data_IF_759766884449
#
_entry.id   IF_759766884449
#
_cell.length_a   1.000
_cell.length_b   1.000
_cell.length_c   1.000
_cell.angle_alpha   90.00
_cell.angle_beta   90.00
_cell.angle_gamma   90.00
#
_symmetry.space_group_name_H-M   'P 1'
#
loop_
_entity.id
_entity.type
_entity.pdbx_description
1 polymer ?
#
# COMPACT_ATOMS: atom_id res chain seq x y z
N UNK A 1 23.01 10.20 4.03
CA UNK A 1 21.53 11.07 3.80
C UNK A 1 21.39 12.24 4.08
N UNK A 2 20.78 13.27 3.14
CA UNK A 2 20.59 14.26 3.83
C UNK A 2 19.28 14.13 4.27
N UNK A 3 19.02 15.11 5.91
CA UNK A 3 17.59 15.26 6.30
C UNK A 3 16.94 16.77 6.28
N UNK A 4 15.51 16.70 5.81
CA UNK A 4 14.66 17.65 5.95
C UNK A 4 13.78 17.66 7.15
N UNK A 5 13.59 18.76 7.30
CA UNK A 5 12.62 19.75 8.82
C UNK A 5 11.65 19.20 8.09
N UNK A 6 10.64 18.66 8.98
CA UNK A 6 9.17 18.85 8.67
C UNK A 6 8.37 19.59 9.77
N UNK A 7 7.72 20.81 9.76
CA UNK A 7 6.72 21.21 10.43
C UNK A 7 5.31 21.42 10.41
N UNK A 8 5.04 20.74 11.44
CA UNK A 8 3.46 20.51 11.40
C UNK A 8 3.23 21.00 13.15
N UNK A 9 1.84 21.63 12.13
CA UNK A 9 1.31 22.36 13.13
C UNK A 9 -0.13 21.33 13.93
N UNK A 10 0.27 20.77 15.51
CA UNK A 10 -0.33 20.21 15.88
C UNK A 10 -1.83 20.92 17.14
N UNK A 11 -2.46 20.17 17.52
CA UNK A 11 -3.89 20.64 18.53
C UNK A 11 -2.27 20.59 20.06
N UNK A 12 -2.23 21.75 20.93
CA UNK A 12 -1.20 22.09 22.27
C UNK A 12 -1.96 20.88 22.87
N UNK A 13 -2.67 20.09 23.00
CA UNK A 13 -3.42 19.20 23.89
C UNK A 13 -2.43 17.63 23.59
N UNK A 14 -2.67 17.60 22.54
CA UNK A 14 -1.46 16.61 21.96
C UNK A 14 0.16 16.96 22.22
N UNK A 15 0.19 17.80 22.05
CA UNK A 15 1.82 18.76 22.05
C UNK A 15 2.16 17.82 23.66
N UNK A 16 1.45 18.23 24.55
CA UNK A 16 1.57 18.33 26.09
C UNK A 16 1.06 16.87 26.52
N UNK A 17 0.01 15.91 25.63
CA UNK A 17 0.19 14.61 25.58
C UNK A 17 1.81 13.98 25.60
N UNK A 18 1.94 14.14 24.34
CA UNK A 18 3.38 13.76 23.66
C UNK A 18 4.69 13.79 25.29
N UNK A 19 4.45 15.29 25.24
CA UNK A 19 5.52 15.73 26.70
C UNK A 19 5.72 14.52 27.79
N UNK A 20 4.41 14.07 28.02
CA UNK A 20 4.09 13.39 29.40
C UNK A 20 4.30 12.01 28.52
N UNK A 21 4.79 11.30 27.89
CA UNK A 21 5.71 10.19 27.33
C UNK A 21 6.52 10.27 26.69
N UNK A 22 7.85 10.94 27.50
CA UNK A 22 9.38 11.63 27.07
C UNK A 22 10.13 10.13 27.15
N UNK A 23 9.45 9.66 27.05
CA UNK A 23 10.59 7.85 27.21
C UNK A 23 10.40 7.22 25.68
N UNK A 24 9.23 8.17 24.74
CA UNK A 24 8.98 7.72 23.33
C UNK A 24 9.69 8.32 22.20
N UNK A 25 10.51 7.99 21.37
CA UNK A 25 11.26 8.35 20.19
C UNK A 25 10.06 8.89 19.08
N UNK A 26 9.16 10.19 19.65
CA UNK A 26 8.16 10.78 18.89
C UNK A 26 8.32 10.62 17.46
N UNK A 27 9.68 11.24 17.40
CA UNK A 27 10.31 11.47 15.62
C UNK A 27 10.13 10.40 14.95
N UNK A 28 10.69 9.00 15.27
CA UNK A 28 10.38 7.84 14.90
C UNK A 28 9.49 6.98 14.76
N UNK A 29 8.55 7.58 15.83
CA UNK A 29 7.42 6.90 15.68
C UNK A 29 6.34 7.58 14.31
N UNK A 30 6.79 8.54 14.05
CA UNK A 30 5.91 9.73 12.96
C UNK A 30 6.33 9.31 11.77
N UNK A 31 7.67 9.33 11.56
CA UNK A 31 8.73 8.83 10.70
C UNK A 31 7.89 7.39 10.06
N UNK A 32 8.05 6.32 10.85
CA UNK A 32 7.77 5.29 10.75
C UNK A 32 6.04 5.16 10.43
N UNK A 33 5.05 5.82 10.78
CA UNK A 33 4.03 5.97 10.57
C UNK A 33 3.41 6.83 9.07
N UNK A 34 4.67 7.76 8.97
CA UNK A 34 4.51 7.99 7.66
C UNK A 34 4.96 7.33 6.23
N UNK A 35 6.10 6.52 6.69
CA UNK A 35 6.52 5.49 5.50
C UNK A 35 5.47 4.14 5.24
N UNK A 36 4.74 3.84 6.43
CA UNK A 36 3.87 2.54 6.44
C UNK A 36 2.57 3.30 5.76
N UNK A 37 2.13 4.79 5.77
CA UNK A 37 1.05 5.05 5.12
C UNK A 37 1.17 5.48 3.64
N UNK A 38 2.49 5.73 3.13
CA UNK A 38 3.06 6.14 1.90
C UNK A 38 3.09 4.65 1.12
N UNK A 39 3.47 3.22 2.02
CA UNK A 39 3.17 1.86 1.31
C UNK A 39 1.88 1.44 0.50
N UNK A 40 1.40 1.99 1.73
CA UNK A 40 -0.31 1.89 1.81
C UNK A 40 -0.37 2.45 0.68
N UNK A 41 -0.53 3.73 0.40
CA UNK A 41 -1.21 4.49 -0.71
C UNK A 41 -0.38 4.09 -2.34
N UNK A 42 0.79 3.43 -1.96
CA UNK A 42 1.38 3.12 -3.42
C UNK A 42 0.86 1.57 -3.58
N UNK A 43 0.45 1.06 -2.66
CA UNK A 43 -0.12 -0.35 -3.30
C UNK A 43 -1.32 -0.30 -3.32
N UNK A 44 -2.21 0.38 -2.72
CA UNK A 44 -3.76 1.12 -3.76
C UNK A 44 -3.10 1.50 -4.86
N UNK A 45 -2.64 2.69 -5.19
CA UNK A 45 -2.17 2.99 -6.58
C UNK A 45 -1.93 2.05 -7.83
N UNK A 46 -1.55 1.18 -7.03
CA UNK A 46 -0.55 -0.57 -7.92
C UNK A 46 -1.97 -1.04 -8.26
N UNK A 47 -2.74 -1.86 -7.22
CA UNK A 47 -4.06 -2.64 -7.68
C UNK A 47 -4.83 -1.67 -8.52
N UNK A 48 -5.24 -0.53 -8.28
CA UNK A 48 -6.32 0.60 -9.37
C UNK A 48 -5.65 0.38 -10.56
N UNK A 49 -3.60 0.69 -10.99
CA UNK A 49 -3.58 0.86 -11.93
C UNK A 49 -3.38 -0.90 -12.52
N UNK A 50 -3.73 -2.23 -12.12
CA UNK A 50 -3.52 -3.26 -12.24
C UNK A 50 -5.49 -3.58 -12.87
N UNK A 51 -6.11 -2.95 -12.04
CA UNK A 51 -7.56 -2.86 -12.06
C UNK A 51 -8.07 -2.60 -13.47
N UNK A 52 -7.47 -1.22 -13.65
CA UNK A 52 -7.69 -0.52 -15.07
C UNK A 52 -7.50 -1.35 -16.09
N UNK A 53 -5.91 -1.82 -15.94
CA UNK A 53 -5.52 -2.73 -17.21
C UNK A 53 -6.36 -3.93 -17.57
N UNK A 54 -6.93 -4.43 -16.42
CA UNK A 54 -7.72 -6.09 -16.83
C UNK A 54 -8.84 -5.64 -17.31
N UNK A 55 -9.21 -4.33 -16.99
CA UNK A 55 -10.32 -3.85 -17.44
C UNK A 55 -10.47 -3.51 -19.13
N UNK A 56 -9.18 -3.37 -19.78
CA UNK A 56 -9.09 -3.53 -21.10
C UNK A 56 -8.78 -4.40 -21.71
N UNK A 57 -8.69 -5.27 -20.93
CA UNK A 57 -8.48 -6.91 -21.95
C UNK A 57 -9.89 -7.40 -21.99
N UNK A 58 -10.18 -7.95 -23.08
CA UNK A 58 -11.45 -8.71 -23.85
C UNK A 58 -11.38 -9.96 -22.82
N UNK A 59 -12.42 -10.54 -22.03
CA UNK A 59 -12.87 -11.40 -21.62
C UNK A 59 -12.34 -12.54 -22.50
N UNK A 60 -11.66 -13.59 -22.53
CA UNK A 60 -11.80 -14.43 -23.69
C UNK A 60 -12.82 -15.49 -23.34
N UNK A 61 -13.08 -16.02 -24.40
CA UNK A 61 -14.75 -16.41 -24.51
C UNK A 61 -14.67 -18.27 -24.12
N UNK A 62 -13.55 -18.32 -23.78
CA UNK A 62 -13.30 -19.82 -22.96
C UNK A 62 -12.87 -19.56 -21.81
N UNK A 63 -13.46 -20.24 -20.60
CA UNK A 63 -12.14 -20.37 -19.17
C UNK A 63 -11.50 -20.62 -19.21
N UNK A 64 -10.04 -19.90 -18.86
CA UNK A 64 -9.08 -20.91 -18.83
C UNK A 64 -8.94 -22.36 -18.24
N UNK A 65 -9.56 -22.61 -17.30
CA UNK A 65 -9.48 -23.86 -16.17
C UNK A 65 -10.05 -25.14 -17.58
N UNK A 66 -11.32 -24.20 -18.47
CA UNK A 66 -12.04 -25.17 -19.43
C UNK A 66 -10.51 -25.99 -20.52
N UNK A 67 -9.86 -24.70 -21.04
CA UNK A 67 -8.52 -24.97 -21.84
C UNK A 67 -7.09 -25.47 -21.16
N UNK A 68 -7.25 -25.28 -19.60
CA UNK A 68 -5.83 -26.12 -19.37
C UNK A 68 -6.52 -27.32 -19.05
N UNK A 69 -7.58 -27.90 -18.52
CA UNK A 69 -8.23 -29.42 -18.85
C UNK A 69 -8.30 -29.91 -19.84
N UNK A 70 -8.62 -29.62 -20.95
CA UNK A 70 -8.72 -29.75 -21.82
C UNK A 70 -7.39 -30.21 -22.62
N UNK A 71 -6.27 -29.67 -22.38
CA UNK A 71 -4.94 -29.81 -22.91
C UNK A 71 -4.09 -30.59 -22.15
N UNK A 72 -4.51 -30.84 -20.50
CA UNK A 72 -4.24 -32.14 -19.93
C UNK A 72 -4.57 -33.53 -20.30
N UNK A 73 -5.77 -33.38 -20.55
CA UNK A 73 -6.14 -34.76 -21.56
C UNK A 73 -5.87 -34.99 -22.48
N UNK A 74 -5.42 -34.17 -23.60
CA UNK A 74 -5.15 -34.87 -24.48
C UNK A 74 -3.83 -35.19 -24.64
N UNK A 75 -2.99 -34.65 -23.67
CA UNK A 75 -1.26 -34.96 -23.48
C UNK A 75 -1.04 -36.26 -22.77
N UNK A 76 -2.11 -37.11 -22.84
CA UNK A 76 -2.05 -38.66 -22.29
C UNK A 76 -2.60 -39.62 -23.08
#
# INVERSE_FOLDING_TARGET
MSTVTLSIRIRRELREKMKQFSHVDWRAEIEKFIEERIREEELRQLLDRIDRVLDTVEQGGEPAWKTIREYREIGR
#
